data_IF_962424178229
#
_entry.id   IF_962424178229
#
_cell.length_a   1.000
_cell.length_b   1.000
_cell.length_c   1.000
_cell.angle_alpha   90.00
_cell.angle_beta   90.00
_cell.angle_gamma   90.00
#
_symmetry.space_group_name_H-M   'P 1'
#
loop_
_entity.id
_entity.type
_entity.pdbx_description
1 polymer ?
#
# COMPACT_ATOMS: atom_id res chain seq x y z
N UNK A 1 -5.25 55.63 -16.73
CA UNK A 1 -4.62 55.10 -15.26
C UNK A 1 -5.36 53.71 -15.01
N UNK A 2 -6.27 53.38 -15.74
CA UNK A 2 -7.28 52.23 -15.65
C UNK A 2 -6.40 50.88 -16.39
N UNK A 3 -5.59 50.57 -17.48
CA UNK A 3 -5.18 50.01 -18.24
C UNK A 3 -4.03 49.47 -17.35
N UNK A 4 -3.17 50.11 -16.44
CA UNK A 4 -1.93 49.89 -16.00
C UNK A 4 -2.49 48.25 -14.91
N UNK A 5 -3.66 48.92 -13.89
CA UNK A 5 -4.22 48.05 -12.81
C UNK A 5 -4.89 46.90 -13.25
N UNK A 6 -5.56 46.92 -14.58
CA UNK A 6 -5.86 45.37 -15.10
C UNK A 6 -5.14 44.68 -15.61
N UNK A 7 -3.57 44.72 -16.08
CA UNK A 7 -2.25 43.96 -16.56
C UNK A 7 -1.72 43.30 -15.50
N UNK A 8 -1.42 44.21 -13.93
CA UNK A 8 -1.31 43.40 -12.90
C UNK A 8 -2.02 42.58 -12.17
N UNK A 9 -3.29 42.99 -12.38
CA UNK A 9 -4.01 41.83 -12.08
C UNK A 9 -4.28 40.63 -12.35
N UNK A 10 -4.55 40.45 -13.72
CA UNK A 10 -4.08 39.32 -14.89
C UNK A 10 -3.30 38.75 -14.36
N UNK A 11 -1.74 39.77 -14.81
CA UNK A 11 -0.84 38.85 -14.39
C UNK A 11 -0.70 37.75 -13.04
N UNK A 12 -1.20 38.71 -12.01
CA UNK A 12 -1.70 37.80 -10.50
C UNK A 12 -2.40 36.81 -10.47
N UNK A 13 -3.11 37.21 -11.74
CA UNK A 13 -4.03 35.72 -11.49
C UNK A 13 -3.35 34.59 -12.21
N UNK A 14 -2.94 34.64 -13.29
CA UNK A 14 -1.93 34.16 -14.47
C UNK A 14 -0.75 33.25 -13.40
N UNK A 15 -0.33 34.01 -12.53
CA UNK A 15 0.90 33.42 -11.90
C UNK A 15 0.07 32.21 -10.95
N UNK A 16 -0.70 33.00 -10.20
CA UNK A 16 -1.29 32.18 -9.24
C UNK A 16 -1.91 30.96 -9.75
N UNK A 17 -2.91 30.97 -10.57
CA UNK A 17 -3.27 29.71 -11.04
C UNK A 17 -1.79 28.44 -12.04
N UNK A 18 -0.36 28.93 -11.91
CA UNK A 18 0.37 28.41 -12.60
C UNK A 18 1.01 27.90 -11.46
N UNK A 19 1.07 28.75 -9.85
CA UNK A 19 1.64 27.54 -9.26
C UNK A 19 0.98 26.90 -8.39
N UNK A 20 -0.48 27.23 -8.39
CA UNK A 20 -1.26 25.93 -7.99
C UNK A 20 -1.14 24.89 -8.91
N UNK A 21 -1.37 24.64 -10.59
CA UNK A 21 -1.26 23.74 -10.88
C UNK A 21 0.30 23.07 -10.78
N UNK A 22 1.45 24.03 -10.94
CA UNK A 22 2.37 23.27 -10.19
C UNK A 22 2.67 22.76 -9.24
N UNK A 23 2.06 22.56 -8.35
CA UNK A 23 1.79 22.38 -6.82
C UNK A 23 1.12 21.41 -6.88
N UNK A 24 -0.08 21.40 -7.88
CA UNK A 24 -1.08 19.98 -7.59
C UNK A 24 -0.21 18.73 -8.77
N UNK A 25 0.60 18.96 -9.47
CA UNK A 25 1.37 18.25 -10.54
C UNK A 25 2.48 17.24 -9.02
N UNK A 26 3.10 17.63 -8.47
CA UNK A 26 3.82 17.36 -7.41
C UNK A 26 3.33 16.55 -6.44
N UNK A 27 2.09 16.73 -5.89
CA UNK A 27 1.63 16.09 -5.28
C UNK A 27 0.72 14.95 -5.24
N UNK A 28 0.89 14.26 -6.92
CA UNK A 28 0.08 13.04 -7.34
C UNK A 28 0.83 11.20 -6.35
N UNK A 29 0.35 11.47 -6.18
CA UNK A 29 0.98 9.73 -5.50
C UNK A 29 1.54 9.06 -6.19
N UNK A 30 2.59 8.08 -6.43
CA UNK A 30 3.26 7.77 -7.47
C UNK A 30 2.70 6.47 -7.02
N UNK A 31 2.44 5.56 -8.55
CA UNK A 31 2.06 4.10 -8.27
C UNK A 31 2.98 3.11 -8.97
N UNK A 32 4.01 2.29 -7.98
CA UNK A 32 4.84 1.62 -8.39
C UNK A 32 4.51 0.13 -9.18
N UNK A 33 4.12 -0.40 -9.94
CA UNK A 33 3.54 -2.03 -9.96
C UNK A 33 4.48 -2.79 -10.39
N UNK A 34 4.76 -4.14 -9.22
CA UNK A 34 5.50 -4.89 -9.25
C UNK A 34 4.91 -6.46 -9.26
N UNK A 35 5.47 -7.71 -8.72
CA UNK A 35 4.78 -9.03 -8.92
C UNK A 35 5.41 -9.17 -7.19
N UNK A 36 4.89 -10.40 -7.07
CA UNK A 36 4.91 -11.12 -5.71
C UNK A 36 6.61 -12.00 -5.67
N UNK A 37 7.27 -11.03 -4.78
CA UNK A 37 8.68 -11.55 -4.57
C UNK A 37 9.99 -10.51 -4.85
N UNK A 38 9.23 -9.83 -5.70
CA UNK A 38 10.44 -8.38 -5.81
C UNK A 38 10.19 -7.29 -5.35
N UNK A 39 10.98 -6.78 -4.46
CA UNK A 39 11.39 -5.25 -3.46
C UNK A 39 10.47 -4.28 -4.38
N UNK A 40 9.83 -3.76 -3.68
CA UNK A 40 9.32 -2.02 -3.56
C UNK A 40 9.66 -1.28 -2.32
N UNK A 41 10.31 -0.41 -2.89
CA UNK A 41 10.53 0.96 -1.60
C UNK A 41 9.23 1.76 -1.78
N UNK A 42 8.44 1.87 -0.96
CA UNK A 42 7.53 3.34 0.05
C UNK A 42 8.53 4.07 1.07
N UNK A 43 8.59 5.23 0.68
CA UNK A 43 9.56 6.14 1.78
C UNK A 43 10.71 5.66 1.81
N UNK A 44 11.08 5.32 3.45
CA UNK A 44 11.99 4.42 3.63
C UNK A 44 11.92 2.84 3.85
N UNK A 45 10.93 2.46 3.83
CA UNK A 45 10.48 1.21 4.09
C UNK A 45 10.49 0.50 2.53
N UNK A 46 11.04 -0.75 2.47
CA UNK A 46 11.22 -1.72 1.80
C UNK A 46 10.29 -2.71 2.15
N UNK A 47 9.77 -3.73 1.26
CA UNK A 47 8.49 -4.41 1.26
C UNK A 47 8.63 -5.66 0.11
N UNK A 48 8.61 -7.07 0.29
CA UNK A 48 8.56 -7.96 -0.29
C UNK A 48 6.94 -8.50 0.04
N UNK A 49 6.20 -8.45 -0.64
CA UNK A 49 4.75 -9.50 -0.47
C UNK A 49 5.12 -10.87 -1.36
N UNK A 50 4.47 -11.66 -0.29
CA UNK A 50 5.01 -13.13 -1.32
C UNK A 50 2.78 -13.75 -0.88
N UNK A 51 2.64 -14.50 -1.72
CA UNK A 51 1.26 -15.03 -1.58
C UNK A 51 1.69 -16.77 -0.98
N UNK A 52 0.81 -16.70 0.57
CA UNK A 52 0.92 -17.75 1.20
C UNK A 52 0.52 -18.85 0.98
N UNK A 53 -1.30 -19.12 0.24
CA UNK A 53 -1.91 -19.85 -0.05
C UNK A 53 -3.47 -19.59 0.42
N UNK A 54 -4.27 -19.93 0.91
CA UNK A 54 -5.72 -19.72 1.16
C UNK A 54 -5.89 -20.91 2.37
N UNK A 55 -6.83 -20.51 3.24
CA UNK A 55 -7.17 -21.24 4.88
C UNK A 55 -8.52 -21.05 4.89
N UNK A 56 -8.97 -21.90 5.65
CA UNK A 56 -10.64 -21.64 6.27
C UNK A 56 -10.81 -21.40 7.94
N UNK A 57 -8.92 -20.47 7.88
CA UNK A 57 -9.18 -19.80 9.38
C UNK A 57 -9.30 -20.62 10.85
N UNK A 58 -9.25 -20.38 11.68
CA UNK A 58 -9.11 -21.05 13.34
C UNK A 58 -10.42 -21.69 13.88
N UNK A 59 -9.80 -22.45 14.74
CA UNK A 59 -11.20 -23.16 16.11
C UNK A 59 -12.12 -21.15 15.95
N UNK A 60 -11.48 -20.57 16.29
CA UNK A 60 -11.74 -18.48 17.10
C UNK A 60 -12.62 -18.25 15.82
N UNK A 61 -11.56 -18.10 14.22
CA UNK A 61 -12.00 -17.17 13.55
C UNK A 61 -12.31 -17.80 12.22
N UNK A 62 -13.11 -17.70 11.71
CA UNK A 62 -13.45 -18.15 10.55
C UNK A 62 -13.87 -17.15 8.93
N UNK A 63 -13.47 -17.56 8.52
CA UNK A 63 -14.18 -16.67 6.54
C UNK A 63 -15.09 -16.63 6.58
N UNK A 64 -15.93 -15.58 5.94
CA UNK A 64 -17.14 -15.85 5.57
C UNK A 64 -17.06 -16.61 4.25
N UNK A 65 -16.17 -16.21 3.60
CA UNK A 65 -15.72 -17.04 2.28
C UNK A 65 -14.45 -17.96 2.34
N UNK A 66 -13.16 -16.99 2.33
CA UNK A 66 -11.83 -17.92 2.08
C UNK A 66 -11.12 -17.07 2.87
N UNK A 67 -10.17 -17.35 3.67
CA UNK A 67 -8.79 -16.20 3.93
C UNK A 67 -8.13 -16.62 3.03
N UNK A 68 -7.34 -15.74 2.07
CA UNK A 68 -6.20 -15.36 1.26
C UNK A 68 -5.07 -14.81 1.93
N UNK A 69 -3.82 -15.59 2.35
CA UNK A 69 -2.93 -15.04 2.84
C UNK A 69 -1.44 -14.72 2.61
N UNK A 70 -1.13 -13.66 2.59
CA UNK A 70 0.22 -13.22 2.73
C UNK A 70 1.14 -13.06 3.13
N UNK A 71 2.42 -13.12 2.77
CA UNK A 71 4.08 -13.06 3.70
C UNK A 71 4.38 -11.70 3.14
N UNK A 72 4.68 -10.90 4.43
CA UNK A 72 4.99 -9.75 4.36
C UNK A 72 6.82 -9.59 4.94
N UNK A 73 7.28 -9.04 4.06
CA UNK A 73 9.09 -9.83 4.48
C UNK A 73 9.37 -7.29 4.64
N UNK A 74 9.34 -6.64 5.67
CA UNK A 74 9.83 -5.38 5.43
C UNK A 74 11.06 -4.80 6.45
N UNK A 75 11.55 -3.89 5.62
CA UNK A 75 13.20 -3.84 6.23
C UNK A 75 12.98 -1.91 6.19
N UNK A 76 12.95 -1.29 7.27
CA UNK A 76 13.28 -0.01 7.55
C UNK A 76 14.82 0.44 7.03
N UNK A 77 15.14 0.95 5.73
CA UNK A 77 16.15 1.54 5.40
C UNK A 77 16.47 2.81 6.06
N UNK A 78 15.85 3.82 6.53
CA UNK A 78 15.67 5.25 7.08
C UNK A 78 16.53 5.26 8.85
N UNK A 79 16.79 6.26 8.98
CA UNK A 79 17.60 6.35 10.42
C UNK A 79 16.67 6.57 11.68
N UNK A 80 15.37 6.18 11.38
CA UNK A 80 14.31 6.46 12.27
C UNK A 80 13.55 5.78 12.39
N UNK A 81 12.89 5.28 13.61
CA UNK A 81 11.93 3.74 13.82
C UNK A 81 10.73 4.41 13.04
N UNK A 82 9.93 3.49 12.70
CA UNK A 82 8.73 3.18 12.07
C UNK A 82 7.81 2.21 12.03
N UNK A 83 6.82 2.18 11.65
CA UNK A 83 5.60 1.15 11.92
C UNK A 83 5.17 0.48 10.94
N UNK A 84 5.14 -0.92 10.71
CA UNK A 84 4.72 -1.87 10.22
C UNK A 84 3.30 -2.30 10.83
N UNK A 85 1.99 -2.20 9.89
CA UNK A 85 0.24 -2.05 10.33
C UNK A 85 -0.35 -2.85 9.01
N UNK A 86 -1.03 -3.52 9.79
CA UNK A 86 -2.16 -4.65 8.65
C UNK A 86 -2.85 -3.89 7.64
N UNK A 87 -3.35 -2.43 8.30
CA UNK A 87 -4.17 -1.48 7.61
C UNK A 87 -3.27 -1.08 6.69
N UNK A 88 -2.28 -1.06 6.51
CA UNK A 88 -1.19 -0.50 5.39
C UNK A 88 -1.38 -1.38 3.90
N UNK A 89 -1.95 -3.08 4.21
CA UNK A 89 -2.53 -3.52 2.97
C UNK A 89 -3.51 -4.06 2.50
N UNK A 90 -4.21 -3.82 1.36
CA UNK A 90 -5.40 -4.09 1.19
C UNK A 90 -4.95 -5.30 -0.20
N UNK A 91 -6.00 -6.34 -0.27
CA UNK A 91 -6.49 -7.04 -1.15
C UNK A 91 -7.28 -6.53 -2.65
N UNK A 92 -6.86 -6.48 -3.65
CA UNK A 92 -7.86 -5.92 -4.94
C UNK A 92 -7.89 -7.25 -5.82
N UNK A 93 -9.23 -7.75 -6.04
CA UNK A 93 -9.24 -8.35 -7.49
C UNK A 93 -9.14 -8.06 -8.59
N UNK A 94 -9.40 -8.97 -9.67
CA UNK A 94 -9.31 -8.50 -11.02
C UNK A 94 -10.63 -7.51 -11.05
N UNK A 95 -11.70 -7.33 -10.37
CA UNK A 95 -12.88 -6.96 -10.32
C UNK A 95 -13.12 -5.40 -9.88
N UNK A 96 -11.74 -5.26 -9.15
CA UNK A 96 -11.21 -3.83 -8.48
C UNK A 96 -11.68 -4.33 -7.48
N UNK A 97 -12.47 -5.19 -7.09
CA UNK A 97 -12.94 -4.85 -5.51
C UNK A 97 -11.78 -4.92 -4.48
N UNK A 98 -12.03 -4.57 -3.32
CA UNK A 98 -10.96 -4.35 -1.86
C UNK A 98 -11.58 -4.88 -0.61
N UNK A 99 -10.53 -5.65 -0.45
CA UNK A 99 -10.92 -6.40 1.03
C UNK A 99 -9.69 -5.77 2.33
N UNK A 100 -9.93 -6.01 2.62
CA UNK A 100 -9.42 -5.07 4.13
C UNK A 100 -8.61 -6.31 4.97
N UNK A 101 -7.13 -5.84 5.65
CA UNK A 101 -6.93 -7.49 6.51
C UNK A 101 -7.29 -7.83 7.95
N UNK A 102 -7.79 -9.04 8.00
CA UNK A 102 -8.86 -9.45 8.78
C UNK A 102 -7.93 -9.88 9.84
N UNK A 103 -7.69 -9.79 11.18
CA UNK A 103 -7.39 -9.52 12.43
C UNK A 103 -7.48 -10.65 13.44
N UNK A 104 -6.98 -11.95 13.85
CA UNK A 104 -7.25 -12.43 14.49
C UNK A 104 -5.52 -13.48 14.83
N UNK A 105 -5.95 -14.37 15.53
CA UNK A 105 -5.08 -15.62 16.26
C UNK A 105 -4.85 -16.66 15.27
N UNK A 106 -4.26 -16.27 14.44
CA UNK A 106 -4.33 -17.44 13.32
C UNK A 106 -2.63 -18.18 13.27
N UNK A 107 -1.50 -17.37 13.86
CA UNK A 107 -0.06 -17.19 13.97
C UNK A 107 0.72 -16.68 14.74
N UNK A 108 1.96 -16.82 14.93
CA UNK A 108 2.85 -16.08 16.15
C UNK A 108 3.24 -14.98 14.74
N UNK A 109 3.07 -15.27 13.50
CA UNK A 109 3.86 -13.86 12.80
C UNK A 109 2.53 -13.12 12.46
N UNK A 110 1.37 -12.99 12.64
CA UNK A 110 0.00 -12.48 12.32
C UNK A 110 1.22 -10.81 12.48
N UNK A 111 0.41 -9.62 11.31
CA UNK A 111 0.66 -8.47 11.93
C UNK A 111 -0.99 -7.78 12.17
N UNK A 112 -0.68 -7.38 13.12
CA UNK A 112 -1.49 -6.16 13.49
C UNK A 112 -0.47 -4.97 13.82
N UNK A 113 0.35 -4.75 14.36
CA UNK A 113 1.13 -3.64 14.48
C UNK A 113 2.65 -3.86 14.79
N UNK A 114 3.46 -3.53 13.81
CA UNK A 114 5.07 -4.19 14.35
C UNK A 114 6.21 -2.81 14.52
N UNK A 115 6.72 -2.62 15.13
CA UNK A 115 7.85 -1.52 15.61
C UNK A 115 9.04 -1.81 14.16
N UNK A 116 9.41 -1.18 13.12
CA UNK A 116 10.05 -1.41 12.32
C UNK A 116 11.88 -0.38 12.82
N UNK A 117 12.35 -0.94 13.54
CA UNK A 117 13.68 -0.42 13.94
C UNK A 117 14.17 -0.09 12.60
N UNK A 118 15.36 0.69 12.52
CA UNK A 118 16.34 0.70 11.29
C UNK A 118 17.05 -0.23 10.54
N UNK A 119 17.34 -0.84 9.58
CA UNK A 119 17.88 -1.93 9.22
C UNK A 119 17.42 -3.46 10.06
N UNK A 120 16.81 -3.32 10.27
CA UNK A 120 16.23 -4.72 11.27
C UNK A 120 14.92 -4.94 10.15
N UNK A 121 15.08 -6.57 9.59
CA UNK A 121 14.20 -6.88 8.76
C UNK A 121 13.27 -7.33 9.68
N UNK A 122 12.21 -7.19 9.39
CA UNK A 122 10.51 -7.93 9.77
C UNK A 122 9.93 -9.00 9.36
N UNK A 123 9.72 -10.34 9.55
CA UNK A 123 8.51 -11.16 8.91
C UNK A 123 6.88 -11.12 9.65
N UNK A 124 6.21 -10.98 8.87
CA UNK A 124 4.63 -11.24 9.21
C UNK A 124 3.71 -11.47 8.26
N UNK A 125 2.53 -11.58 8.48
CA UNK A 125 1.08 -12.58 7.44
C UNK A 125 0.28 -11.66 7.99
N UNK A 126 -0.41 -11.77 6.98
CA UNK A 126 -1.82 -11.21 7.13
C UNK A 126 -2.77 -12.25 6.36
N UNK A 127 -3.80 -11.77 6.38
CA UNK A 127 -4.61 -12.41 5.54
C UNK A 127 -6.20 -11.53 5.05
N UNK A 128 -6.48 -11.97 4.04
CA UNK A 128 -8.18 -11.18 3.65
C UNK A 128 -9.43 -12.50 4.05
N UNK A 129 -10.40 -11.86 3.61
CA UNK A 129 -11.65 -12.38 3.93
C UNK A 129 -12.14 -12.43 2.00
N UNK A 130 -12.27 -13.23 1.14
CA UNK A 130 -12.36 -13.19 -0.78
C UNK A 130 -13.32 -13.86 -0.34
N UNK A 131 -14.41 -14.07 -1.64
CA UNK A 131 -14.67 -15.15 -2.26
C UNK A 131 -13.64 -15.50 -3.45
N UNK A 132 -12.78 -16.51 -2.84
CA UNK A 132 -11.43 -16.93 -3.56
C UNK A 132 -11.63 -17.54 -4.77
N UNK A 133 -10.97 -16.99 -6.11
CA UNK A 133 -11.40 -17.75 -7.51
C UNK A 133 -9.73 -17.51 -7.76
N UNK A 134 -9.66 -19.05 -8.17
CA UNK A 134 -8.64 -19.89 -8.30
C UNK A 134 -7.88 -18.95 -9.96
N UNK A 135 -9.11 -18.90 -10.66
CA UNK A 135 -8.71 -17.93 -12.47
C UNK A 135 -8.51 -16.71 -12.13
N UNK A 136 -9.17 -16.28 -10.98
CA UNK A 136 -9.14 -14.54 -10.68
C UNK A 136 -7.64 -14.19 -10.66
N UNK A 137 -7.09 -12.72 -11.15
CA UNK A 137 -5.87 -12.06 -10.78
C UNK A 137 -6.25 -11.52 -9.24
N UNK A 138 -5.28 -11.47 -8.58
CA UNK A 138 -5.10 -10.93 -6.99
C UNK A 138 -3.99 -9.85 -6.76
N UNK A 139 -4.09 -9.09 -6.49
CA UNK A 139 -3.17 -7.25 -6.13
C UNK A 139 -3.28 -7.25 -4.77
N UNK A 140 -2.21 -7.24 -4.31
CA UNK A 140 -1.88 -5.93 -2.88
C UNK A 140 -1.57 -4.94 -3.18
N UNK A 141 -2.46 -4.09 -2.66
CA UNK A 141 -2.41 -2.42 -2.49
C UNK A 141 -1.59 -2.59 -1.40
N UNK A 142 -0.40 -2.14 -1.46
CA UNK A 142 0.64 -1.45 -0.25
C UNK A 142 0.59 -0.10 0.18
N UNK A 143 0.36 0.96 0.68
CA UNK A 143 0.79 2.50 0.83
C UNK A 143 1.64 2.46 2.75
N UNK A 144 2.65 3.67 2.34
CA UNK A 144 3.09 3.98 3.16
C UNK A 144 2.50 3.85 4.97
N UNK A 145 3.31 3.86 5.74
CA UNK A 145 2.77 4.41 6.95
C UNK A 145 2.55 5.48 7.17
N UNK A 146 1.45 6.22 7.76
CA UNK A 146 1.15 7.39 7.85
C UNK A 146 2.28 8.75 8.57
N UNK A 147 3.47 7.75 9.63
CA UNK A 147 4.59 8.12 10.00
C UNK A 147 5.22 8.34 9.05
N UNK A 148 5.50 8.23 7.75
CA UNK A 148 6.61 8.19 6.41
C UNK A 148 5.93 9.40 5.91
N UNK A 149 7.15 10.34 5.22
CA UNK A 149 6.81 11.33 3.98
C UNK A 149 6.36 10.88 3.24
N UNK A 150 5.78 9.95 2.47
CA UNK A 150 5.23 9.35 1.39
C UNK A 150 3.57 9.39 0.83
N UNK A 151 3.33 9.68 -0.20
CA UNK A 151 2.17 9.47 -0.38
C UNK A 151 2.25 8.61 -1.27
N UNK A 152 3.06 7.38 -1.86
CA UNK A 152 3.89 6.61 -3.06
C UNK A 152 2.71 5.32 -2.92
N UNK A 153 2.26 4.54 -3.24
CA UNK A 153 1.65 3.29 -3.18
C UNK A 153 2.12 2.06 -4.21
N UNK A 154 2.27 0.92 -3.60
CA UNK A 154 2.64 -0.38 -4.22
C UNK A 154 0.90 -0.85 -4.81
N UNK A 155 1.37 -1.51 -6.24
CA UNK A 155 0.75 -2.68 -6.68
C UNK A 155 1.32 -3.80 -6.89
N UNK A 156 1.44 -4.68 -6.07
CA UNK A 156 1.76 -6.01 -6.25
C UNK A 156 0.57 -6.73 -6.40
N UNK A 157 0.88 -7.59 -7.84
CA UNK A 157 0.23 -9.07 -8.49
C UNK A 157 1.22 -10.40 -7.53
N UNK A 158 0.07 -10.73 -7.09
CA UNK A 158 0.24 -11.96 -6.42
C UNK A 158 -0.16 -13.25 -7.11
N UNK A 159 -1.20 -13.01 -7.69
CA UNK A 159 -1.82 -14.40 -8.17
C UNK A 159 -2.15 -14.50 -9.75
N UNK A 160 -2.01 -15.16 -10.64
CA UNK A 160 -1.90 -15.07 -11.80
C UNK A 160 -2.13 -13.70 -12.90
N UNK A 161 -0.15 -13.38 -12.37
CA UNK A 161 0.00 -12.34 -12.85
C UNK A 161 0.47 -12.66 -14.64
N UNK A 162 -0.24 -11.52 -15.54
CA UNK A 162 0.18 -11.27 -16.59
C UNK A 162 1.53 -11.20 -16.82
N UNK A 163 1.96 -11.90 -17.69
CA UNK A 163 3.72 -12.25 -17.64
C UNK A 163 3.64 -11.30 -18.79
#
# INVERSE_FOLDING_TARGET
MVRVGFAIVIGGILIGLGFLLYMSVETQPGLIQTVAGDPVTLGAVNYVVTYEGTHQGSKEVKPENTFLKIGITAKNAGNEKTVLSGGQFLLMDSDQRKYEAVYGEFSSKDLLLEPLNPNKPVEKTTQFDVPFDEEKQYYVLVKAHKSQPSSDFAKICILNCDS
#
